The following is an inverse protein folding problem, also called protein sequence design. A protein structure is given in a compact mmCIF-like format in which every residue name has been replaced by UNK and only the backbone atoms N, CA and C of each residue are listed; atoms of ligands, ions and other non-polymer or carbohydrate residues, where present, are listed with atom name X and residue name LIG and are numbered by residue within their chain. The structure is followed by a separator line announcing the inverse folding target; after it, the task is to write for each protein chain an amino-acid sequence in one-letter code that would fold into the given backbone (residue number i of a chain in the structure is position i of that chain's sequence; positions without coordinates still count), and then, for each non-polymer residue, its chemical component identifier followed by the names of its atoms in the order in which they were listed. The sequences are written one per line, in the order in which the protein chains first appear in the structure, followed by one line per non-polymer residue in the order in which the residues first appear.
data_IF_245468544709
#
_entry.id   IF_245468544709
#
_cell.length_a   1.000
_cell.length_b   1.000
_cell.length_c   1.000
_cell.angle_alpha   90.00
_cell.angle_beta   90.00
_cell.angle_gamma   90.00
#
_symmetry.space_group_name_H-M   'P 1'
#
loop_
_entity.id
_entity.type
_entity.pdbx_description
1 polymer ?
#
# COMPACT_ATOMS: atom_id res chain seq x y z
N UNK A 1 -7.03 28.52 -2.05
CA UNK A 1 -6.55 27.41 -2.63
C UNK A 1 -6.80 25.83 -1.67
N UNK A 2 -6.92 24.63 -2.86
CA UNK A 2 -7.63 23.22 -2.11
C UNK A 2 -6.44 22.68 -1.29
N UNK A 3 -6.71 22.23 0.07
CA UNK A 3 -5.60 21.60 0.88
C UNK A 3 -4.91 20.38 0.22
N UNK A 4 -3.81 20.39 0.27
CA UNK A 4 -2.62 19.18 -0.27
C UNK A 4 -2.98 17.92 0.34
N UNK A 5 -3.76 17.18 -0.31
CA UNK A 5 -3.99 16.10 0.79
C UNK A 5 -2.73 14.78 0.69
N UNK A 6 -2.45 14.54 1.81
CA UNK A 6 -1.57 13.43 2.75
C UNK A 6 -2.55 12.02 2.95
N UNK A 7 -1.90 10.89 1.96
CA UNK A 7 -3.00 9.72 2.35
C UNK A 7 -1.99 9.05 3.25
N UNK A 8 -2.38 8.52 4.76
CA UNK A 8 -1.24 7.74 5.38
C UNK A 8 -2.03 6.01 5.20
N UNK A 9 -1.17 5.19 4.62
CA UNK A 9 -1.57 4.04 4.07
C UNK A 9 -1.25 3.26 5.51
N UNK A 10 -1.86 1.96 5.59
CA UNK A 10 -1.38 1.35 6.75
C UNK A 10 -3.19 0.13 7.25
N UNK A 11 -2.45 -0.83 8.23
CA UNK A 11 -3.60 -1.43 8.71
C UNK A 11 -4.15 -0.48 9.99
N UNK A 12 -4.88 0.23 9.48
CA UNK A 12 -5.70 1.35 10.42
C UNK A 12 -6.62 1.45 11.16
N UNK A 13 -7.04 -0.04 10.81
CA UNK A 13 -8.82 -0.47 11.35
C UNK A 13 -8.71 -2.05 11.56
N UNK A 14 -7.44 -2.59 12.02
CA UNK A 14 -7.35 -4.19 12.16
C UNK A 14 -7.81 -4.09 14.25
N UNK A 15 -7.73 -5.34 14.34
CA UNK A 15 -7.83 -5.96 15.57
C UNK A 15 -6.60 -5.67 16.78
N UNK A 16 -5.50 -5.47 15.10
CA UNK A 16 -3.88 -5.61 16.16
C UNK A 16 -3.64 -3.71 17.08
N UNK A 17 -4.00 -4.01 17.81
CA UNK A 17 -3.68 -2.46 18.68
C UNK A 17 -2.22 -2.07 18.57
N UNK A 18 -1.18 -2.81 18.08
CA UNK A 18 0.14 -2.66 17.86
C UNK A 18 0.11 -1.74 16.72
N UNK A 19 -0.57 -2.05 15.57
CA UNK A 19 -0.41 -1.58 13.85
C UNK A 19 -1.35 -0.04 14.01
N UNK A 20 -2.47 0.28 15.16
CA UNK A 20 -3.33 0.84 15.49
C UNK A 20 -2.44 2.47 16.02
N UNK A 21 -1.60 1.91 17.22
CA UNK A 21 -1.08 2.93 18.02
C UNK A 21 0.19 3.26 17.29
N UNK A 22 0.73 2.77 16.26
CA UNK A 22 1.88 2.80 15.11
C UNK A 22 1.26 4.07 14.00
N UNK A 23 -0.18 3.67 13.78
CA UNK A 23 -1.02 5.03 12.67
C UNK A 23 -0.99 6.05 13.30
N UNK A 24 -1.40 6.06 14.40
CA UNK A 24 -2.40 7.38 15.94
C UNK A 24 -0.45 8.11 15.94
N UNK A 25 0.24 7.26 16.20
CA UNK A 25 1.67 8.61 16.68
C UNK A 25 2.48 8.83 15.47
N UNK A 26 1.87 8.07 13.95
CA UNK A 26 2.89 8.63 12.77
C UNK A 26 1.92 9.90 12.46
N UNK A 27 0.84 9.54 12.61
CA UNK A 27 -0.37 10.58 12.13
C UNK A 27 -0.48 12.20 13.20
N UNK A 28 -0.40 11.76 14.42
CA UNK A 28 0.23 12.98 15.47
C UNK A 28 1.52 13.29 15.30
N UNK A 29 2.73 12.76 14.87
CA UNK A 29 3.56 13.38 14.70
C UNK A 29 4.17 14.07 13.03
N UNK A 30 2.91 13.97 12.12
CA UNK A 30 2.84 14.32 10.52
C UNK A 30 2.29 16.18 10.85
N UNK A 31 1.10 15.87 12.04
CA UNK A 31 0.22 17.11 12.28
C UNK A 31 1.05 18.01 12.98
N UNK A 32 1.86 17.24 13.65
CA UNK A 32 2.65 18.34 14.67
C UNK A 32 3.76 18.99 14.00
N UNK A 33 4.20 18.23 12.95
CA UNK A 33 5.19 19.12 12.39
C UNK A 33 4.93 19.69 11.04
N UNK A 34 4.35 19.28 10.17
CA UNK A 34 3.53 20.17 9.64
C UNK A 34 2.95 21.36 9.58
N UNK A 35 3.70 22.80 9.91
CA UNK A 35 3.26 23.74 10.25
C UNK A 35 2.07 24.79 9.32
N UNK A 36 1.95 24.49 8.28
CA UNK A 36 1.55 24.89 7.17
C UNK A 36 -0.54 24.14 7.38
N UNK A 37 -1.38 24.75 7.60
CA UNK A 37 -2.41 24.15 7.69
C UNK A 37 -2.85 23.80 5.48
N UNK A 38 -2.35 23.66 5.07
CA UNK A 38 -2.08 22.88 3.75
C UNK A 38 -2.35 21.70 3.64
N UNK A 39 -2.12 20.90 4.27
CA UNK A 39 -2.36 19.38 4.00
C UNK A 39 -3.67 18.66 4.77
N UNK A 40 -4.07 18.42 4.61
CA UNK A 40 -5.40 17.47 5.17
C UNK A 40 -4.85 15.89 4.99
N UNK A 41 -5.08 15.25 6.36
CA UNK A 41 -4.10 14.09 6.59
C UNK A 41 -5.60 12.77 6.50
N UNK A 42 -5.14 11.94 5.54
CA UNK A 42 -6.42 11.21 5.31
C UNK A 42 -5.90 9.47 5.49
N UNK A 43 -6.49 8.84 6.66
CA UNK A 43 -6.67 7.54 6.27
C UNK A 43 -6.91 6.42 5.58
N UNK A 44 -5.62 5.25 4.94
CA UNK A 44 -6.15 4.42 4.03
C UNK A 44 -6.08 3.26 4.56
N UNK A 45 -6.82 2.08 5.08
CA UNK A 45 -7.01 0.88 5.16
C UNK A 45 -6.44 -0.10 4.23
N UNK A 46 -5.40 -0.36 4.35
CA UNK A 46 -5.32 -1.65 3.66
C UNK A 46 -6.16 -2.89 3.38
N UNK A 47 -7.03 -3.23 4.30
CA UNK A 47 -7.81 -4.22 4.54
C UNK A 47 -9.04 -4.01 4.04
N UNK A 48 -9.14 -2.39 3.15
CA UNK A 48 -10.43 -2.25 2.66
C UNK A 48 -10.96 -2.96 1.50
N UNK A 49 -10.33 -4.35 1.28
CA UNK A 49 -11.06 -5.31 0.35
C UNK A 49 -12.41 -5.73 1.49
N UNK A 50 -12.16 -5.76 2.42
CA UNK A 50 -13.49 -6.20 3.17
C UNK A 50 -14.98 -5.48 3.17
N UNK A 51 -15.03 -4.05 2.51
CA UNK A 51 -15.48 -3.46 2.06
C UNK A 51 -16.48 -4.24 0.74
N UNK A 52 -15.70 -4.58 -0.06
CA UNK A 52 -15.94 -4.89 -1.62
C UNK A 52 -17.58 -6.09 -1.56
N UNK A 53 -18.47 -5.72 -1.86
CA UNK A 53 -19.93 -6.86 -2.78
C UNK A 53 -18.90 -7.95 -2.35
N UNK A 54 -19.98 -8.75 -1.64
CA UNK A 54 -19.82 -10.37 -1.99
C UNK A 54 -19.57 -11.01 -3.32
N UNK A 55 -20.33 -10.19 -4.51
CA UNK A 55 -20.44 -11.03 -5.75
C UNK A 55 -18.83 -10.82 -6.04
N UNK A 56 -18.08 -9.17 -5.89
CA UNK A 56 -16.99 -8.54 -6.45
C UNK A 56 -15.70 -10.04 -5.85
N UNK A 57 -16.00 -9.90 -4.38
CA UNK A 57 -15.19 -10.87 -3.98
C UNK A 57 -15.12 -12.50 -4.59
N UNK A 58 -16.21 -13.30 -5.12
CA UNK A 58 -16.50 -14.61 -5.26
C UNK A 58 -15.54 -14.36 -6.53
N UNK A 59 -15.92 -12.99 -7.77
CA UNK A 59 -15.55 -13.28 -8.89
C UNK A 59 -13.92 -12.87 -9.09
N UNK A 60 -13.29 -12.46 -8.13
CA UNK A 60 -12.13 -12.00 -8.06
C UNK A 60 -11.65 -13.32 -7.57
N UNK A 61 -12.34 -14.15 -6.77
CA UNK A 61 -11.25 -15.46 -5.96
C UNK A 61 -11.54 -16.81 -7.22
N UNK A 62 -12.84 -16.21 -8.22
CA UNK A 62 -12.88 -17.76 -8.81
C UNK A 62 -11.74 -17.30 -10.11
N UNK A 63 -11.60 -16.00 -10.66
CA UNK A 63 -10.57 -15.80 -11.57
C UNK A 63 -9.58 -16.38 -11.43
N UNK A 64 -8.72 -15.71 -9.65
CA UNK A 64 -7.83 -15.90 -9.15
C UNK A 64 -7.37 -16.98 -9.40
N UNK A 65 -8.24 -18.15 -8.45
CA UNK A 65 -8.02 -19.67 -9.03
C UNK A 65 -7.99 -20.22 -10.52
N UNK A 66 -8.48 -19.59 -11.48
CA UNK A 66 -8.12 -20.14 -12.58
C UNK A 66 -6.88 -19.55 -13.10
N UNK A 67 -6.60 -18.63 -12.88
CA UNK A 67 -4.96 -17.96 -13.60
C UNK A 67 -3.76 -18.67 -12.80
N UNK A 68 -4.08 -19.23 -11.44
CA UNK A 68 -3.29 -19.73 -10.63
C UNK A 68 -3.30 -21.35 -11.01
N UNK A 69 -4.05 -22.28 -11.97
CA UNK A 69 -3.57 -23.07 -12.45
C UNK A 69 -2.82 -22.96 -14.02
N UNK A 70 -2.97 -21.91 -14.21
CA UNK A 70 -2.34 -21.27 -15.57
C UNK A 70 -0.64 -21.29 -15.62
N UNK A 71 -0.84 -19.72 -14.84
CA UNK A 71 0.58 -19.37 -14.40
C UNK A 71 0.47 -18.62 -12.49
N UNK A 72 1.41 -18.92 -11.92
CA UNK A 72 1.17 -18.31 -10.89
C UNK A 72 1.74 -16.61 -11.02
N UNK A 73 2.89 -16.47 -11.84
CA UNK A 73 2.80 -14.71 -12.59
C UNK A 73 1.65 -14.42 -12.99
N UNK A 74 0.91 -14.86 -13.84
CA UNK A 74 -0.62 -14.25 -14.12
C UNK A 74 -1.72 -14.12 -13.17
N UNK A 75 -1.87 -15.05 -12.31
CA UNK A 75 -2.49 -14.44 -10.87
C UNK A 75 -2.09 -13.39 -9.71
N UNK A 76 -1.06 -13.18 -9.87
CA UNK A 76 0.40 -12.58 -8.98
C UNK A 76 -0.21 -11.29 -10.13
N UNK A 77 0.46 -11.09 -11.00
CA UNK A 77 -0.46 -9.94 -12.16
C UNK A 77 -1.94 -9.04 -11.59
N UNK A 78 -2.43 -10.38 -12.18
CA UNK A 78 -4.26 -10.13 -11.93
C UNK A 78 -4.62 -9.45 -10.61
N UNK A 79 -4.15 -10.06 -9.55
CA UNK A 79 -4.09 -9.57 -8.20
C UNK A 79 -3.63 -7.94 -7.86
N UNK A 80 -2.16 -7.70 -8.43
CA UNK A 80 -1.95 -6.28 -8.19
C UNK A 80 -3.00 -5.62 -9.44
N UNK A 81 -3.19 -5.64 -10.53
CA UNK A 81 -4.66 -4.81 -11.86
C UNK A 81 -5.52 -4.66 -10.83
N UNK A 82 -5.96 -5.81 -10.09
CA UNK A 82 -7.55 -5.23 -9.20
C UNK A 82 -7.37 -4.36 -8.29
N UNK A 83 -6.00 -4.26 -7.56
CA UNK A 83 -6.05 -3.34 -6.14
C UNK A 83 -5.50 -1.92 -7.25
N UNK A 84 -4.79 -1.84 -8.11
CA UNK A 84 -4.92 -0.70 -9.13
C UNK A 84 -5.72 0.17 -9.56
N UNK A 85 -6.77 -0.55 -10.05
CA UNK A 85 -8.31 -0.17 -10.58
C UNK A 85 -9.11 0.03 -9.34
N UNK A 86 -9.05 -0.34 -7.87
CA UNK A 86 -9.01 -0.12 -7.10
C UNK A 86 -8.56 1.71 -6.32
N UNK A 87 -7.21 1.46 -6.06
CA UNK A 87 -6.99 2.42 -6.06
C UNK A 87 -6.80 3.74 -6.78
N UNK A 88 -7.27 3.81 -8.40
CA UNK A 88 -7.40 4.98 -9.47
C UNK A 88 -8.18 6.27 -8.54
N UNK A 89 -9.09 5.70 -7.75
CA UNK A 89 -10.07 6.98 -7.72
C UNK A 89 -9.74 7.33 -6.19
N UNK A 90 -8.83 6.34 -5.62
CA UNK A 90 -8.54 6.75 -4.17
C UNK A 90 -7.73 7.50 -4.01
N UNK A 91 -6.48 7.33 -4.63
CA UNK A 91 -5.49 7.95 -4.50
C UNK A 91 -5.32 9.18 -5.81
N UNK A 92 -6.31 9.65 -6.39
CA UNK A 92 -6.36 10.18 -7.59
C UNK A 92 -5.20 11.80 -7.39
N UNK A 93 -6.06 12.19 -6.13
CA UNK A 93 -6.16 13.81 -5.56
C UNK A 93 -5.00 13.45 -4.90
N UNK A 94 -3.99 12.90 -3.95
CA UNK A 94 -2.89 12.49 -3.25
C UNK A 94 -1.77 13.50 -4.05
N UNK A 95 -1.60 13.89 -2.70
CA UNK A 95 -0.65 14.99 -2.73
C UNK A 95 1.25 14.25 -2.60
N UNK A 96 0.80 13.20 -1.55
CA UNK A 96 1.85 12.64 -1.07
C UNK A 96 0.87 11.06 -0.22
N UNK A 97 2.01 10.29 -0.24
CA UNK A 97 1.34 8.79 0.38
C UNK A 97 2.42 8.52 1.26
N UNK A 98 1.90 7.99 2.48
CA UNK A 98 2.63 7.63 3.95
C UNK A 98 2.58 6.23 4.40
N UNK A 99 3.31 5.27 4.28
CA UNK A 99 2.94 3.99 4.55
C UNK A 99 3.19 4.18 6.41
N UNK A 100 2.59 3.84 7.29
CA UNK A 100 2.92 3.99 8.40
C UNK A 100 3.11 2.73 9.40
N UNK A 101 4.37 2.56 9.08
CA UNK A 101 4.94 1.25 10.15
C UNK A 101 4.02 -0.06 10.21
N UNK A 102 4.42 -0.86 10.74
CA UNK A 102 4.09 -2.40 10.65
C UNK A 102 4.67 -2.80 9.53
N UNK A 103 4.10 -4.73 9.51
CA UNK A 103 5.17 -5.30 8.66
C UNK A 103 4.73 -4.80 7.30
N UNK A 104 5.33 -3.67 6.92
CA UNK A 104 4.47 -3.57 5.10
C UNK A 104 5.94 -4.35 4.33
N UNK A 105 6.95 -4.24 4.14
CA UNK A 105 7.35 -5.09 3.43
C UNK A 105 7.44 -6.40 3.29
N UNK A 106 6.48 -7.04 3.03
CA UNK A 106 6.50 -8.41 3.03
C UNK A 106 6.22 -8.85 1.82
N UNK A 107 6.13 -10.26 1.49
CA UNK A 107 5.72 -10.62 0.19
C UNK A 107 5.37 -12.81 0.65
N UNK A 108 5.62 -13.21 1.83
CA UNK A 108 5.33 -14.35 1.96
C UNK A 108 3.75 -14.33 2.62
N UNK A 109 3.12 -13.92 3.68
CA UNK A 109 1.87 -14.21 4.37
C UNK A 109 0.88 -13.33 4.37
N UNK A 110 1.11 -12.01 3.67
CA UNK A 110 0.07 -11.09 3.37
C UNK A 110 0.31 -10.60 2.07
N UNK A 111 -0.47 -9.44 1.98
CA UNK A 111 -0.72 -9.23 0.09
C UNK A 111 -0.12 -7.41 -0.13
N UNK A 112 0.76 -7.32 1.03
CA UNK A 112 1.51 -5.81 1.34
C UNK A 112 2.37 -5.69 -0.25
N UNK A 113 3.28 -6.96 -0.39
CA UNK A 113 3.94 -6.83 -1.79
C UNK A 113 3.10 -6.55 -3.34
N UNK A 114 1.55 -6.86 -3.44
CA UNK A 114 0.39 -6.39 -4.35
C UNK A 114 -0.56 -4.79 -3.67
N UNK A 115 -0.29 -4.31 -2.66
CA UNK A 115 -0.56 -3.61 -2.41
C UNK A 115 0.62 -2.04 -2.47
N UNK A 116 1.68 -2.35 -2.22
CA UNK A 116 2.53 -1.31 -2.50
C UNK A 116 2.62 -1.34 -4.08
N UNK A 117 2.93 -2.58 -5.19
CA UNK A 117 2.84 -2.61 -6.68
C UNK A 117 1.84 -1.73 -7.16
N UNK A 118 0.50 -2.48 -6.54
CA UNK A 118 -0.21 -1.53 -7.26
C UNK A 118 -0.42 0.33 -6.79
N UNK A 119 -0.33 0.49 -6.08
CA UNK A 119 -0.10 1.96 -5.70
C UNK A 119 0.96 2.94 -6.16
N UNK A 120 2.19 2.04 -6.26
CA UNK A 120 3.55 2.81 -6.90
C UNK A 120 3.03 2.85 -8.34
N UNK A 121 2.24 1.92 -8.75
CA UNK A 121 2.03 1.87 -10.37
C UNK A 121 0.66 3.04 -10.87
N UNK A 122 -0.60 2.85 -9.51
CA UNK A 122 -1.34 4.15 -9.63
C UNK A 122 -0.49 5.31 -9.39
N UNK A 123 0.23 5.44 -8.96
CA UNK A 123 1.20 7.13 -8.73
C UNK A 123 1.98 7.11 -9.83
N UNK A 124 2.30 6.36 -10.62
CA UNK A 124 3.97 6.37 -11.45
C UNK A 124 4.10 7.44 -12.37
N UNK A 125 2.75 8.05 -12.88
CA UNK A 125 3.00 9.69 -13.67
C UNK A 125 2.54 10.36 -13.00
N UNK A 126 2.87 10.44 -11.69
CA UNK A 126 1.78 11.82 -10.71
C UNK A 126 2.98 12.73 -10.12
N UNK A 127 3.02 13.65 -9.88
CA UNK A 127 4.15 14.23 -8.93
C UNK A 127 3.27 13.57 -7.46
N UNK A 128 3.13 12.40 -6.96
CA UNK A 128 3.26 12.07 -5.76
C UNK A 128 3.87 11.29 -5.12
N UNK A 129 5.06 11.82 -3.90
CA UNK A 129 5.86 10.80 -3.28
C UNK A 129 5.04 10.10 -2.62
N UNK A 130 6.25 8.99 -2.33
CA UNK A 130 6.32 7.74 -1.25
C UNK A 130 6.69 7.99 -0.34
N UNK A 131 6.44 7.85 0.63
CA UNK A 131 7.43 7.34 2.03
C UNK A 131 7.34 6.23 2.89
N UNK A 132 7.89 5.83 3.03
CA UNK A 132 8.04 4.63 4.28
C UNK A 132 8.58 4.41 5.38
N UNK A 133 7.56 4.84 6.77
CA UNK A 133 7.83 5.32 7.90
C UNK A 133 8.16 3.88 8.57
N UNK A 134 8.70 3.45 9.60
CA UNK A 134 9.39 2.68 10.26
C UNK A 134 8.87 1.48 10.02
N UNK A 135 8.92 0.79 9.01
CA UNK A 135 8.50 -0.43 8.51
C UNK A 135 9.05 -1.54 8.47
N UNK A 136 8.21 -2.62 9.21
CA UNK A 136 9.00 -3.90 9.25
C UNK A 136 9.21 -4.63 7.80
N UNK A 137 10.64 -4.95 7.63
CA UNK A 137 10.76 -5.83 6.34
C UNK A 137 11.42 -7.28 6.39
N UNK A 138 10.70 -8.45 5.57
CA UNK A 138 11.17 -9.42 5.40
C UNK A 138 11.80 -9.81 4.82
N UNK A 139 12.85 -10.74 4.80
CA UNK A 139 14.52 -10.91 4.22
C UNK A 139 14.23 -11.03 3.29
N UNK A 140 15.02 -11.24 2.03
CA UNK A 140 15.28 -10.84 0.66
C UNK A 140 15.31 -12.23 0.14
N UNK A 141 14.56 -12.31 -0.78
CA UNK A 141 14.18 -13.63 -1.82
C UNK A 141 14.09 -13.76 -3.39
N UNK A 142 15.31 -13.93 -3.76
CA UNK A 142 15.63 -13.63 -5.13
C UNK A 142 14.47 -14.52 -6.16
N UNK A 143 14.23 -16.06 -5.58
CA UNK A 143 14.11 -16.66 -6.20
C UNK A 143 11.98 -16.52 -6.53
N UNK A 144 11.68 -15.82 -5.21
CA UNK A 144 10.65 -15.55 -5.00
C UNK A 144 9.74 -14.53 -5.92
N UNK A 145 8.82 -14.49 -6.86
CA UNK A 145 8.44 -13.62 -7.90
C UNK A 145 7.85 -12.47 -7.24
N UNK A 146 7.10 -12.91 -6.09
CA UNK A 146 6.74 -11.61 -5.32
C UNK A 146 7.51 -10.96 -4.81
N UNK A 147 8.64 -11.28 -4.29
CA UNK A 147 9.74 -10.45 -3.78
C UNK A 147 10.40 -9.27 -4.67
N UNK A 148 10.38 -10.26 -5.98
CA UNK A 148 11.10 -9.32 -7.34
C UNK A 148 10.01 -8.21 -7.91
N UNK A 149 8.61 -8.25 -7.51
CA UNK A 149 7.70 -7.50 -7.71
C UNK A 149 8.20 -6.36 -7.14
N UNK A 150 8.04 -6.59 -5.16
CA UNK A 150 8.47 -5.50 -4.36
C UNK A 150 9.04 -5.07 -4.58
N UNK A 151 10.36 -5.62 -5.32
CA UNK A 151 11.74 -4.82 -5.07
C UNK A 151 11.81 -4.03 -6.24
N UNK A 152 11.33 -4.60 -7.45
CA UNK A 152 11.16 -3.31 -8.70
C UNK A 152 9.93 -2.22 -8.11
N UNK A 153 9.13 -2.41 -6.84
CA UNK A 153 8.28 -1.36 -6.93
C UNK A 153 8.97 -0.22 -5.47
N UNK A 154 9.64 -0.93 -4.86
CA UNK A 154 10.92 -0.32 -4.33
C UNK A 154 11.71 0.65 -4.58
N UNK A 155 12.28 0.30 -6.00
CA UNK A 155 13.08 1.09 -6.61
C UNK A 155 12.44 2.41 -7.58
N UNK A 156 11.00 2.34 -7.32
CA UNK A 156 10.74 3.38 -8.34
C UNK A 156 10.75 5.06 -8.13
N UNK A 157 10.74 5.21 -8.90
CA UNK A 157 11.23 7.22 -8.47
C UNK A 157 10.28 7.81 -7.94
N UNK A 158 9.33 7.18 -7.51
CA UNK A 158 7.99 7.81 -6.93
C UNK A 158 8.39 7.28 -4.88
N UNK A 159 9.05 6.52 -4.88
CA UNK A 159 9.25 6.42 -3.69
C UNK A 159 10.86 7.27 -3.43
N UNK A 160 10.47 8.22 -2.64
CA UNK A 160 11.74 8.76 -1.65
C UNK A 160 12.51 8.66 -0.45
N UNK A 161 11.94 8.04 0.19
CA UNK A 161 12.34 7.49 1.73
C UNK A 161 11.80 6.33 2.19
N UNK A 162 12.57 5.53 2.51
CA UNK A 162 11.99 3.90 3.42
C UNK A 162 12.87 4.18 4.62
N UNK A 163 12.20 4.03 5.49
CA UNK A 163 12.79 4.02 7.05
C UNK A 163 12.40 2.68 7.61
N UNK A 164 13.16 1.78 8.09
CA UNK A 164 13.11 0.51 8.58
C UNK A 164 12.95 0.15 10.09
N UNK A 165 11.97 -0.43 11.06
CA UNK A 165 12.48 -0.81 11.74
C UNK A 165 13.01 -1.91 12.76
N UNK A 166 13.88 -2.34 13.52
CA UNK A 166 14.67 -3.48 13.58
C UNK A 166 13.59 -4.88 13.90
#
# INVERSE_FOLDING_TARGET
MTAKKLVMVGYTHDTNLGDQVIADSAEYLIKKNIIDNEFSVERFNLNYSNEFNSFKKLKRKVINKILSRLSSSSSFDYKVGCYKRDYKNKFNDASAIVFAGGGMIKFKYQDCWAHISALVDTVANKPCPIFFNAVGVEGYDQSNYKCRLLKESLNHSAIKMVTTRD
#
